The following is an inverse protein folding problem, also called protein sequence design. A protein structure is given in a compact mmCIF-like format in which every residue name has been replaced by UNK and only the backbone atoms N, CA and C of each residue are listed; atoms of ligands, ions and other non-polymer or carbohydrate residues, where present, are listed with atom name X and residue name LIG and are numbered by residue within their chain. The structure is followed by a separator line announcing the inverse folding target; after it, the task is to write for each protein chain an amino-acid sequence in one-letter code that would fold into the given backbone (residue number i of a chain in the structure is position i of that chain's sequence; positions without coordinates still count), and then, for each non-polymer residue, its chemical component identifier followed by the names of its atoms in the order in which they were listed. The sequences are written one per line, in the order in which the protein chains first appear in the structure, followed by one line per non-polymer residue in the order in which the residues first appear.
data_IF_691666620482
#
_entry.id   IF_691666620482
#
_cell.length_a   1.000
_cell.length_b   1.000
_cell.length_c   1.000
_cell.angle_alpha   90.00
_cell.angle_beta   90.00
_cell.angle_gamma   90.00
#
_symmetry.space_group_name_H-M   'P 1'
#
loop_
_entity.id
_entity.type
_entity.pdbx_description
1 polymer ?
#
# COMPACT_ATOMS: atom_id res chain seq x y z
N UNK A 1 -35.04 -5.65 -29.91
CA UNK A 1 -33.58 -5.19 -29.16
C UNK A 1 -32.93 -7.40 -29.08
N UNK A 2 -32.38 -7.73 -29.49
CA UNK A 2 -31.67 -8.99 -29.05
C UNK A 2 -30.84 -9.19 -27.36
N UNK A 3 -31.90 -9.56 -26.53
CA UNK A 3 -31.08 -10.04 -24.96
C UNK A 3 -30.20 -10.77 -25.32
N UNK A 4 -29.73 -11.58 -26.15
CA UNK A 4 -28.16 -11.84 -26.37
C UNK A 4 -27.00 -10.79 -26.22
N UNK A 5 -27.44 -9.50 -26.79
CA UNK A 5 -26.06 -8.63 -27.00
C UNK A 5 -26.14 -7.73 -25.47
N UNK A 6 -27.11 -7.57 -25.03
CA UNK A 6 -27.28 -7.38 -23.39
C UNK A 6 -26.75 -7.52 -22.74
N UNK A 7 -26.33 -9.02 -22.70
CA UNK A 7 -25.72 -10.01 -22.01
C UNK A 7 -24.24 -9.87 -21.85
N UNK A 8 -23.60 -9.76 -23.50
CA UNK A 8 -22.59 -9.75 -23.72
C UNK A 8 -22.05 -8.27 -23.35
N UNK A 9 -22.71 -7.42 -23.31
CA UNK A 9 -22.22 -5.87 -22.84
C UNK A 9 -21.72 -5.66 -21.36
N UNK A 10 -22.63 -6.45 -20.63
CA UNK A 10 -22.22 -6.90 -19.17
C UNK A 10 -20.86 -7.53 -18.81
N UNK A 11 -20.82 -8.67 -19.54
CA UNK A 11 -19.15 -9.38 -19.78
C UNK A 11 -18.63 -8.36 -20.13
N UNK A 12 -18.51 -7.89 -20.87
CA UNK A 12 -17.51 -7.05 -20.66
C UNK A 12 -17.25 -5.37 -20.00
N UNK A 13 -18.31 -4.82 -19.11
CA UNK A 13 -17.96 -3.80 -18.45
C UNK A 13 -17.24 -4.59 -17.25
N UNK A 14 -17.57 -5.83 -16.75
CA UNK A 14 -16.91 -6.71 -15.67
C UNK A 14 -15.39 -6.88 -15.97
N UNK A 15 -14.91 -7.20 -17.50
CA UNK A 15 -13.60 -8.21 -17.78
C UNK A 15 -12.77 -6.45 -18.10
N UNK A 16 -13.22 -5.37 -17.85
CA UNK A 16 -12.75 -3.89 -17.74
C UNK A 16 -11.82 -3.32 -16.38
N UNK A 17 -12.23 -3.76 -15.42
CA UNK A 17 -11.29 -3.72 -14.14
C UNK A 17 -10.45 -3.80 -14.22
N UNK A 18 -9.40 -2.98 -15.12
CA UNK A 18 -7.76 -2.65 -15.38
C UNK A 18 -7.37 -2.51 -14.05
N UNK A 19 -6.76 -3.38 -13.10
CA UNK A 19 -6.41 -3.41 -11.82
C UNK A 19 -4.76 -2.35 -12.13
N UNK A 20 -5.01 -1.48 -13.00
CA UNK A 20 -3.90 -0.43 -12.64
C UNK A 20 -3.08 -0.74 -11.21
N UNK A 21 -2.15 -1.41 -11.47
CA UNK A 21 -0.92 -1.64 -10.46
C UNK A 21 -0.34 -0.50 -9.89
N UNK A 22 -0.96 0.10 -8.94
CA UNK A 22 -0.45 1.86 -8.27
C UNK A 22 1.07 0.66 -8.00
N UNK A 23 1.94 1.54 -7.89
CA UNK A 23 3.48 1.68 -7.14
C UNK A 23 3.57 2.32 -6.13
N UNK A 24 4.59 1.98 -4.78
CA UNK A 24 4.73 2.88 -3.63
C UNK A 24 6.00 3.75 -4.44
N UNK A 25 5.85 5.31 -4.51
CA UNK A 25 7.09 6.20 -5.11
C UNK A 25 7.86 6.08 -3.99
N UNK A 26 9.50 6.33 -4.67
CA UNK A 26 10.73 6.23 -3.93
C UNK A 26 10.02 7.25 -2.83
N UNK A 27 11.00 6.51 -1.91
CA UNK A 27 11.51 7.63 -0.46
C UNK A 27 12.35 8.53 -0.56
N UNK A 28 11.74 9.86 -0.37
CA UNK A 28 12.98 11.31 -0.41
C UNK A 28 13.98 11.04 0.30
N UNK A 29 14.09 10.49 1.35
CA UNK A 29 15.13 10.25 2.40
C UNK A 29 15.21 8.84 2.65
N UNK A 30 16.54 8.07 2.38
CA UNK A 30 16.60 7.15 2.52
C UNK A 30 16.80 6.54 4.47
N UNK A 31 16.86 7.17 4.91
CA UNK A 31 17.58 7.15 6.67
C UNK A 31 16.48 7.18 7.26
N UNK A 32 16.34 6.79 8.45
CA UNK A 32 15.31 7.59 9.89
C UNK A 32 16.55 7.71 10.98
N UNK A 33 16.20 8.84 11.19
CA UNK A 33 17.26 8.99 12.04
C UNK A 33 16.37 9.76 13.89
N UNK A 34 14.94 9.12 13.87
CA UNK A 34 14.09 9.04 15.28
C UNK A 34 14.97 7.79 15.97
N UNK A 35 14.32 8.00 17.18
CA UNK A 35 14.07 6.91 18.08
C UNK A 35 13.18 5.85 17.96
N UNK A 36 12.09 6.18 16.95
CA UNK A 36 11.10 5.22 16.70
C UNK A 36 10.49 5.53 15.10
N UNK A 37 9.76 4.55 15.09
CA UNK A 37 9.13 4.72 13.65
C UNK A 37 7.79 5.38 13.88
N UNK A 38 7.08 5.75 12.95
CA UNK A 38 5.48 5.76 12.76
C UNK A 38 4.67 4.87 11.76
N UNK A 39 3.80 4.00 12.12
CA UNK A 39 2.97 3.11 11.05
C UNK A 39 1.57 4.00 11.10
N UNK A 40 1.88 4.60 9.54
CA UNK A 40 -0.30 4.76 9.69
C UNK A 40 -0.83 3.85 9.27
N UNK A 41 -0.41 2.91 8.45
CA UNK A 41 -0.93 1.95 7.54
C UNK A 41 -0.36 0.65 8.08
N UNK A 42 -1.01 -0.54 8.33
CA UNK A 42 -0.46 -1.78 8.28
C UNK A 42 -1.39 -2.80 7.43
N UNK A 43 -1.83 -2.53 6.75
CA UNK A 43 -2.53 -2.72 5.37
C UNK A 43 -3.47 -1.92 4.14
N UNK A 44 -3.42 -2.27 3.11
CA UNK A 44 -3.85 -1.80 2.04
C UNK A 44 -5.20 -0.98 2.31
N UNK A 45 -5.71 -1.69 3.09
CA UNK A 45 -7.30 -1.38 3.33
C UNK A 45 -7.63 -0.26 4.44
N UNK A 46 -6.76 0.42 4.81
CA UNK A 46 -6.49 1.91 5.96
C UNK A 46 -6.03 2.89 5.23
N UNK A 47 -5.46 2.87 3.49
CA UNK A 47 -5.40 3.68 2.75
C UNK A 47 -6.81 3.56 1.52
N UNK A 48 -6.80 5.40 1.54
CA UNK A 48 -7.98 5.69 0.61
C UNK A 48 -7.86 5.23 -0.65
N UNK A 49 -8.80 5.05 -1.51
CA UNK A 49 -9.16 4.64 -2.87
C UNK A 49 -8.13 5.32 -3.67
N UNK A 50 -6.87 4.63 -4.63
CA UNK A 50 -6.09 5.16 -5.23
C UNK A 50 -4.49 5.35 -4.34
N UNK A 51 -4.47 5.12 -2.80
CA UNK A 51 -3.30 5.51 -2.05
C UNK A 51 -3.13 4.20 -1.85
N UNK A 52 -1.43 3.92 -1.71
CA UNK A 52 -0.68 2.56 -1.85
C UNK A 52 -0.29 2.93 -0.05
N UNK A 53 -0.33 1.93 0.99
CA UNK A 53 0.68 1.53 2.10
C UNK A 53 2.09 1.43 2.14
N UNK A 54 2.66 2.39 1.85
CA UNK A 54 4.13 2.00 1.68
C UNK A 54 5.65 1.81 2.54
N UNK A 55 6.27 1.45 2.52
CA UNK A 55 7.62 1.30 3.95
C UNK A 55 8.03 2.83 3.59
N UNK A 56 8.45 3.36 4.28
CA UNK A 56 9.94 4.15 4.55
C UNK A 56 10.42 4.16 5.65
N UNK A 57 11.58 4.58 5.17
CA UNK A 57 12.49 4.86 6.72
C UNK A 57 12.08 4.73 7.71
N UNK A 58 11.30 5.31 8.44
CA UNK A 58 10.75 5.81 9.33
C UNK A 58 9.38 5.22 10.01
N UNK A 59 8.46 4.40 9.02
CA UNK A 59 7.60 3.62 9.14
C UNK A 59 6.83 3.26 8.54
N UNK A 60 5.92 3.33 8.04
CA UNK A 60 4.72 3.04 7.05
C UNK A 60 4.01 4.54 6.46
N UNK A 61 3.25 4.27 5.57
CA UNK A 61 2.83 5.38 5.56
C UNK A 61 1.61 5.62 4.27
N UNK A 62 0.61 5.89 3.93
CA UNK A 62 -0.46 5.62 2.42
C UNK A 62 0.06 7.15 1.61
N UNK A 63 0.20 6.71 1.00
CA UNK A 63 1.45 7.60 -0.18
C UNK A 63 0.14 7.43 -1.78
N UNK A 64 -0.10 8.42 -2.44
CA UNK A 64 -0.56 8.26 -4.15
C UNK A 64 0.06 7.29 -4.52
N UNK A 65 -0.15 6.32 -5.24
CA UNK A 65 -0.26 5.52 -6.23
C UNK A 65 0.73 6.02 -7.10
N UNK A 66 2.02 5.56 -7.62
CA UNK A 66 2.10 6.07 -8.49
C UNK A 66 2.58 5.23 -10.15
N UNK A 67 2.84 5.30 -11.38
CA UNK A 67 2.52 4.22 -12.39
C UNK A 67 4.52 3.83 -12.31
N UNK A 68 5.07 4.67 -11.78
CA UNK A 68 6.44 4.19 -11.80
C UNK A 68 6.87 3.68 -10.21
N UNK A 69 7.39 2.74 -10.51
CA UNK A 69 7.67 1.95 -9.03
C UNK A 69 9.61 2.39 -8.53
N UNK A 70 9.67 2.28 -7.04
CA UNK A 70 10.59 3.13 -6.34
C UNK A 70 10.98 2.90 -5.09
N UNK A 71 9.60 2.50 -4.55
CA UNK A 71 9.31 1.84 -2.80
C UNK A 71 8.85 0.68 -3.12
N UNK A 72 8.75 0.45 -1.53
CA UNK A 72 8.31 -0.64 -1.45
C UNK A 72 6.73 -0.36 -0.87
N UNK A 73 5.63 -1.95 -0.96
CA UNK A 73 4.86 -1.85 -0.43
C UNK A 73 4.51 -2.79 0.95
N UNK A 74 3.89 -1.92 1.87
CA UNK A 74 3.40 -2.90 2.83
C UNK A 74 2.66 -4.10 2.55
N UNK A 75 3.18 -5.40 3.32
CA UNK A 75 2.56 -6.47 3.20
C UNK A 75 1.71 -7.29 4.33
N UNK A 76 0.27 -6.83 3.73
CA UNK A 76 -0.55 -7.35 4.55
C UNK A 76 -0.81 -8.45 5.08
N UNK A 77 -0.79 -8.66 6.73
CA UNK A 77 -0.75 -9.59 7.90
C UNK A 77 0.43 -9.76 8.04
N UNK A 78 1.61 -8.95 7.82
CA UNK A 78 3.07 -9.06 8.76
C UNK A 78 3.16 -8.05 9.86
N UNK A 79 3.74 -8.20 10.64
CA UNK A 79 3.70 -7.79 12.41
C UNK A 79 3.83 -6.42 12.09
N UNK A 80 2.75 -5.75 12.37
CA UNK A 80 2.75 -3.71 12.12
C UNK A 80 2.11 -3.47 13.23
N UNK A 81 2.19 -2.54 14.23
CA UNK A 81 1.58 -1.84 15.53
C UNK A 81 1.18 -0.57 14.65
N UNK A 82 -0.06 -0.01 14.59
CA UNK A 82 -0.06 1.69 14.10
C UNK A 82 0.22 2.66 15.21
N UNK A 83 0.72 3.86 14.90
CA UNK A 83 1.28 4.73 15.48
C UNK A 83 2.60 4.86 15.70
N UNK A 84 3.25 5.51 17.16
CA UNK A 84 4.32 5.85 16.89
C UNK A 84 5.06 3.92 17.78
N UNK A 85 6.17 3.13 17.36
CA UNK A 85 6.99 2.50 17.67
C UNK A 85 8.78 2.54 18.09
N UNK A 86 8.83 2.74 19.01
CA UNK A 86 10.35 2.86 20.15
C UNK A 86 11.33 1.84 19.36
N UNK A 87 12.36 2.21 19.53
CA UNK A 87 13.68 1.05 18.74
C UNK A 87 13.88 -0.20 19.37
N UNK A 88 13.48 0.06 20.81
CA UNK A 88 13.70 -1.22 21.30
C UNK A 88 12.79 -2.32 21.35
N UNK A 89 11.53 -1.87 20.74
CA UNK A 89 10.84 -3.21 20.12
C UNK A 89 10.91 -3.89 18.71
N UNK A 90 11.87 -3.70 18.30
CA UNK A 90 12.09 -4.00 16.60
C UNK A 90 12.89 -5.00 16.43
N UNK A 91 13.94 -5.26 17.65
CA UNK A 91 14.20 -6.88 17.73
C UNK A 91 13.78 -7.92 17.93
N UNK A 92 12.22 -7.90 18.25
CA UNK A 92 11.80 -9.15 18.13
C UNK A 92 10.85 -9.43 17.15
N UNK A 93 10.89 -8.42 15.85
CA UNK A 93 9.56 -8.75 14.82
C UNK A 93 10.49 -9.43 13.62
N UNK A 94 11.54 -9.26 13.70
CA UNK A 94 12.66 -9.81 12.41
C UNK A 94 13.48 -10.83 12.87
N UNK A 95 13.40 -11.44 13.75
CA UNK A 95 14.67 -12.27 14.34
C UNK A 95 13.77 -13.98 14.41
#
# INVERSE_FOLDING_TARGET
MNSRFFGLFLLFVVATCVLSELYCPKPSDPNCNLGYKINQCCSQAECQVGDVCCVQPCGTVCRRGSNTGGGEKFVDGSECQLGQVWKSGWYDIFG
#
